data_IF_923511678683
#
_entry.id   IF_923511678683
#
_cell.length_a   1.000
_cell.length_b   1.000
_cell.length_c   1.000
_cell.angle_alpha   90.00
_cell.angle_beta   90.00
_cell.angle_gamma   90.00
#
_symmetry.space_group_name_H-M   'P 1'
#
loop_
_entity.id
_entity.type
_entity.pdbx_description
1 polymer ?
#
# COMPACT_ATOMS: atom_id res chain seq x y z
N UNK A 1 7.02 -0.84 -17.26
CA UNK A 1 5.98 -0.37 -16.56
C UNK A 1 5.88 -0.51 -15.13
N UNK A 2 6.10 -0.02 -13.93
CA UNK A 2 6.61 -0.64 -12.17
C UNK A 2 5.14 -1.05 -11.97
N UNK A 3 4.90 -2.26 -11.58
CA UNK A 3 3.69 -2.09 -11.12
C UNK A 3 3.97 -2.65 -9.40
N UNK A 4 2.85 -2.12 -8.75
CA UNK A 4 3.00 -1.58 -7.25
C UNK A 4 1.64 -2.62 -6.74
N UNK A 5 2.24 -3.08 -5.36
CA UNK A 5 1.23 -3.24 -4.50
C UNK A 5 1.09 -2.32 -3.22
N UNK A 6 0.00 -1.27 -3.67
CA UNK A 6 -0.18 -0.70 -2.45
C UNK A 6 -0.57 -0.43 -1.37
N UNK A 7 -0.39 -0.26 0.00
CA UNK A 7 -1.18 -0.68 1.42
C UNK A 7 -1.34 0.57 2.13
N UNK A 8 -2.52 0.85 2.83
CA UNK A 8 -3.18 1.61 3.54
C UNK A 8 -4.34 1.55 3.79
N UNK A 9 -4.87 3.09 4.78
CA UNK A 9 -6.18 2.61 4.95
C UNK A 9 -6.52 3.98 4.92
N UNK A 10 -5.69 5.25 5.31
CA UNK A 10 -5.88 6.38 5.84
C UNK A 10 -6.35 7.39 4.80
N UNK A 11 -6.55 9.39 4.83
CA UNK A 11 -7.27 9.82 3.59
C UNK A 11 -6.16 10.12 2.93
N UNK A 12 -4.70 10.60 3.58
CA UNK A 12 -3.33 10.48 3.01
C UNK A 12 -2.91 9.42 2.50
N UNK A 13 -3.00 7.87 2.52
CA UNK A 13 -2.67 6.81 1.45
C UNK A 13 -4.13 6.73 0.42
N UNK A 14 -5.32 7.44 0.36
CA UNK A 14 -5.88 7.86 -0.44
C UNK A 14 -5.78 8.74 -1.54
N UNK A 15 -5.19 9.80 -0.79
CA UNK A 15 -5.00 10.49 -1.78
C UNK A 15 -3.19 10.08 -2.79
N UNK A 16 -2.68 9.57 -1.98
CA UNK A 16 -1.19 9.16 -2.66
C UNK A 16 -1.45 8.26 -3.92
N UNK A 17 -3.07 7.27 -3.79
CA UNK A 17 -3.16 6.16 -4.60
C UNK A 17 -3.83 6.79 -5.28
N UNK A 18 -4.80 8.15 -5.83
CA UNK A 18 -4.87 8.36 -6.38
C UNK A 18 -3.81 8.71 -7.63
N UNK A 19 -3.23 9.88 -6.83
CA UNK A 19 -2.06 10.39 -7.45
C UNK A 19 -1.04 9.49 -8.25
N UNK A 20 -0.45 8.35 -7.89
CA UNK A 20 0.40 7.02 -8.22
C UNK A 20 -0.74 6.59 -9.19
N UNK A 21 -1.77 6.47 -9.29
CA UNK A 21 -2.50 5.58 -10.51
C UNK A 21 -2.73 6.38 -11.42
N UNK A 22 -2.11 7.59 -11.83
CA UNK A 22 -2.98 8.52 -12.69
C UNK A 22 -1.07 8.96 -13.41
N UNK A 23 -0.21 8.22 -12.87
CA UNK A 23 0.86 8.82 -13.03
C UNK A 23 1.61 7.47 -14.30
N UNK A 24 2.09 7.71 -15.72
CA UNK A 24 2.38 7.01 -16.80
C UNK A 24 3.72 6.19 -16.01
N UNK A 25 3.76 4.88 -16.26
CA UNK A 25 4.93 4.14 -16.30
C UNK A 25 4.81 3.36 -14.48
N UNK A 26 3.75 3.67 -14.21
CA UNK A 26 3.17 2.59 -13.09
C UNK A 26 1.83 2.28 -12.79
N UNK A 27 2.09 0.95 -12.85
CA UNK A 27 0.58 0.06 -12.79
C UNK A 27 0.38 -0.24 -11.15
N UNK A 28 -0.62 0.37 -10.75
CA UNK A 28 -1.32 -0.61 -9.17
C UNK A 28 -1.90 -1.96 -9.73
N UNK A 29 -1.25 -2.48 -9.26
CA UNK A 29 -1.50 -4.08 -9.52
C UNK A 29 -2.69 -4.79 -8.35
N UNK A 30 -2.59 -3.97 -6.83
CA UNK A 30 -3.26 -4.40 -5.99
C UNK A 30 -3.37 -3.15 -4.79
N UNK A 31 -4.39 -3.75 -3.97
CA UNK A 31 -4.48 -2.62 -2.53
C UNK A 31 -4.78 -3.12 -1.59
N UNK A 32 -3.87 -3.45 -0.46
CA UNK A 32 -3.95 -3.46 0.49
C UNK A 32 -4.45 -2.86 1.21
N UNK A 33 -5.76 -3.27 2.04
CA UNK A 33 -6.55 -2.67 3.38
C UNK A 33 -6.48 -3.15 4.55
N UNK A 34 -7.41 -2.20 5.32
CA UNK A 34 -7.59 -3.23 6.20
C UNK A 34 -8.91 -3.64 6.30
N UNK A 35 -8.75 -4.66 6.65
CA UNK A 35 -10.21 -5.64 6.27
C UNK A 35 -11.11 -5.29 6.97
N UNK A 36 -11.02 -5.05 8.58
CA UNK A 36 -11.95 -4.77 9.35
C UNK A 36 -12.60 -3.23 9.33
N UNK A 37 -12.25 -1.90 8.67
CA UNK A 37 -12.47 -1.18 7.64
C UNK A 37 -13.39 -1.19 6.50
N UNK A 38 -14.08 -1.29 6.26
CA UNK A 38 -14.98 -1.19 5.00
C UNK A 38 -15.35 -0.07 5.18
N UNK A 39 -15.03 0.97 3.95
CA UNK A 39 -15.30 2.01 4.23
C UNK A 39 -14.16 3.43 4.18
N UNK A 40 -13.10 2.26 4.59
CA UNK A 40 -12.06 3.51 4.79
C UNK A 40 -11.49 4.31 3.29
N UNK A 41 -10.89 5.38 3.65
CA UNK A 41 -10.71 6.21 2.44
C UNK A 41 -9.78 5.27 0.92
N UNK A 42 -9.31 4.66 1.53
CA UNK A 42 -8.30 4.25 0.72
C UNK A 42 -8.84 2.69 0.28
N UNK A 43 -10.29 2.45 0.62
CA UNK A 43 -10.46 1.10 -0.19
C UNK A 43 -11.81 2.31 -1.15
N UNK A 44 -12.37 3.13 -0.57
CA UNK A 44 -13.28 3.65 -1.67
C UNK A 44 -12.35 4.56 -2.57
N UNK A 45 -11.00 4.81 -2.68
CA UNK A 45 -10.64 5.03 -3.62
C UNK A 45 -10.05 4.07 -4.81
N UNK A 46 -9.72 2.76 -4.28
CA UNK A 46 -9.37 1.36 -4.58
C UNK A 46 -10.70 1.81 -5.87
N UNK A 47 -11.64 1.20 -5.14
CA UNK A 47 -13.01 1.34 -5.36
C UNK A 47 -13.64 2.07 -7.02
N UNK A 48 -13.05 3.28 -6.50
CA UNK A 48 -13.17 4.52 -7.33
C UNK A 48 -12.32 4.09 -8.57
N UNK A 49 -11.15 3.89 -8.33
CA UNK A 49 -10.41 3.52 -9.43
C UNK A 49 -9.94 2.35 -10.45
N UNK A 50 -11.02 1.15 -9.30
CA UNK A 50 -11.51 0.00 -9.88
C UNK A 50 -10.17 -0.86 -9.66
N UNK A 51 -9.56 -1.05 -9.11
CA UNK A 51 -8.16 -1.39 -8.72
C UNK A 51 -8.70 -2.47 -7.77
N UNK A 52 -7.73 -3.46 -7.97
CA UNK A 52 -7.89 -5.31 -7.26
C UNK A 52 -7.79 -4.58 -5.66
N UNK A 53 -8.79 -5.40 -4.77
CA UNK A 53 -8.68 -5.21 -3.38
C UNK A 53 -8.35 -6.28 -2.69
N UNK A 54 -7.60 -6.15 -1.75
CA UNK A 54 -6.77 -7.52 -1.12
C UNK A 54 -6.80 -7.67 0.24
N UNK A 55 -7.17 -7.91 1.16
CA UNK A 55 -7.08 -8.56 2.63
C UNK A 55 -5.05 -8.92 2.55
N UNK A 56 -4.66 -8.35 4.29
CA UNK A 56 -3.33 -9.02 4.34
C UNK A 56 -3.47 -10.78 4.03
N UNK A 57 -4.53 -11.57 4.16
CA UNK A 57 -4.35 -12.76 4.32
C UNK A 57 -4.20 -13.27 2.64
N UNK A 58 -5.36 -11.97 1.94
CA UNK A 58 -5.69 -12.77 0.26
C UNK A 58 -4.38 -12.28 -0.27
N UNK A 59 -3.70 -11.40 0.14
CA UNK A 59 -2.48 -10.87 -0.83
C UNK A 59 -1.78 -11.63 -0.59
N UNK A 60 -1.41 -12.42 0.92
CA UNK A 60 -0.17 -13.15 0.96
C UNK A 60 -0.54 -14.50 0.32
N UNK A 61 -1.45 -14.87 0.47
CA UNK A 61 -1.83 -15.94 -0.24
C UNK A 61 -1.51 -16.25 -1.47
N UNK A 62 -2.69 -14.99 -2.03
CA UNK A 62 -1.96 -14.68 -3.95
C UNK A 62 -0.29 -14.37 -4.66
N UNK A 63 0.26 -13.96 -3.53
CA UNK A 63 2.09 -13.79 -3.69
C UNK A 63 2.37 -15.20 -3.72
N UNK A 64 2.20 -16.22 -2.81
CA UNK A 64 2.68 -17.61 -2.64
C UNK A 64 2.12 -18.88 -3.64
N UNK A 65 1.23 -17.83 -4.03
CA UNK A 65 0.74 -19.05 -5.72
C UNK A 65 0.55 -18.09 -6.97
N UNK A 66 1.58 -17.09 -6.70
CA UNK A 66 2.00 -16.75 -8.10
C UNK A 66 1.08 -15.66 -9.05
N UNK A 67 -0.05 -15.75 -8.14
CA UNK A 67 -1.30 -14.76 -9.10
C UNK A 67 -0.70 -13.30 -8.56
N UNK A 68 -0.38 -12.98 -7.80
CA UNK A 68 -0.11 -11.47 -7.49
C UNK A 68 1.07 -11.46 -7.50
N UNK A 69 1.94 -10.79 -8.59
CA UNK A 69 3.21 -10.32 -8.90
C UNK A 69 3.55 -8.84 -9.00
N UNK A 70 4.15 -8.25 -8.44
CA UNK A 70 4.44 -6.95 -8.45
C UNK A 70 6.05 -6.59 -8.32
N UNK A 71 6.65 -5.59 -8.89
CA UNK A 71 8.02 -4.92 -8.88
C UNK A 71 8.39 -4.45 -7.18
N UNK A 72 7.48 -3.19 -6.76
CA UNK A 72 7.23 -2.70 -5.34
C UNK A 72 6.19 -2.75 -4.46
N UNK A 73 6.21 -3.17 -3.68
CA UNK A 73 5.14 -2.69 -2.67
C UNK A 73 5.80 -1.32 -2.29
N UNK A 74 4.65 -0.38 -1.76
CA UNK A 74 4.47 0.59 -1.08
C UNK A 74 3.56 0.96 0.23
N UNK A 75 3.91 1.30 1.10
CA UNK A 75 3.18 0.90 2.89
C UNK A 75 3.13 2.39 2.88
N UNK A 76 2.31 2.79 2.49
CA UNK A 76 1.58 4.09 3.19
C UNK A 76 0.82 4.32 4.85
N UNK A 77 1.82 4.95 5.45
CA UNK A 77 0.92 4.67 7.10
C UNK A 77 0.05 3.71 7.17
N UNK A 78 0.50 2.06 6.85
CA UNK A 78 -0.41 1.17 6.86
C UNK A 78 0.37 0.59 8.56
N UNK A 79 -0.94 -0.17 9.30
CA UNK A 79 -0.68 0.06 10.47
C UNK A 79 -0.18 -1.43 11.13
N UNK A 80 -0.30 -2.40 10.04
CA UNK A 80 0.30 -3.92 10.37
C UNK A 80 1.46 -3.95 10.09
N UNK A 81 2.40 -4.61 10.93
CA UNK A 81 4.05 -5.46 10.53
C UNK A 81 3.77 -6.49 9.08
N UNK A 82 4.47 -5.59 8.73
CA UNK A 82 4.54 -6.85 7.14
C UNK A 82 5.86 -7.85 7.45
N UNK A 83 4.60 -8.73 7.14
CA UNK A 83 5.31 -9.71 7.37
C UNK A 83 6.66 -10.25 5.75
N UNK A 84 7.70 -10.85 6.13
CA UNK A 84 8.83 -11.07 5.14
C UNK A 84 9.13 -11.56 3.79
N UNK A 85 7.93 -12.28 3.46
CA UNK A 85 7.27 -12.43 2.13
C UNK A 85 7.00 -10.67 1.69
N UNK A 86 6.11 -10.25 2.16
CA UNK A 86 6.05 -8.45 1.54
C UNK A 86 7.56 -7.71 1.48
N UNK A 87 8.75 -8.17 2.18
CA UNK A 87 9.96 -8.05 1.49
C UNK A 87 11.22 -8.03 0.49
N UNK A 88 10.81 -9.40 0.44
CA UNK A 88 11.80 -10.36 -0.15
C UNK A 88 11.36 -11.05 -1.51
N UNK A 89 9.63 -11.25 -1.48
CA UNK A 89 9.33 -11.49 -2.84
C UNK A 89 9.52 -10.41 -4.02
N UNK A 90 8.71 -9.19 -3.52
CA UNK A 90 8.79 -8.37 -4.79
C UNK A 90 10.25 -7.78 -4.82
N UNK A 91 10.70 -7.80 -6.55
CA UNK A 91 11.94 -7.38 -7.23
C UNK A 91 12.54 -5.73 -6.40
N UNK A 92 11.73 -5.41 -6.13
CA UNK A 92 12.71 -4.39 -6.07
C UNK A 92 12.12 -3.72 -4.07
N UNK A 93 11.88 -4.96 -3.50
CA UNK A 93 11.40 -4.89 -2.09
C UNK A 93 10.00 -4.03 -1.73
N UNK A 94 10.25 -3.26 -0.68
CA UNK A 94 8.82 -2.59 -0.27
C UNK A 94 9.20 -1.44 0.53
N UNK A 95 8.62 0.04 0.16
CA UNK A 95 9.08 0.80 0.67
C UNK A 95 8.01 0.95 1.94
N UNK A 96 8.44 1.89 2.99
CA UNK A 96 7.34 2.21 4.25
C UNK A 96 7.42 3.46 4.87
N UNK A 97 6.25 4.22 4.21
CA UNK A 97 6.32 5.55 4.25
C UNK A 97 5.22 6.10 5.28
N UNK A 98 6.24 6.24 6.26
CA UNK A 98 5.48 7.29 7.37
C UNK A 98 5.91 8.75 7.55
N UNK A 99 5.21 9.58 7.32
CA UNK A 99 5.71 11.08 6.86
C UNK A 99 5.52 11.04 8.38
N UNK A 100 6.53 12.63 8.68
CA UNK A 100 6.54 13.16 10.47
C UNK A 100 5.02 14.03 10.06
N UNK A 101 3.99 14.12 11.03
CA UNK A 101 3.34 14.69 11.20
C UNK A 101 3.82 16.04 12.37
N UNK A 102 4.30 16.40 12.58
CA UNK A 102 5.11 17.30 12.66
C UNK A 102 5.05 17.68 13.51
N UNK A 103 4.88 18.77 14.31
CA UNK A 103 5.63 19.14 14.78
C UNK A 103 5.96 18.82 16.11
N UNK A 104 5.42 18.57 15.70
CA UNK A 104 5.52 18.38 17.26
C UNK A 104 6.09 17.86 17.32
N UNK A 105 6.24 17.56 17.07
CA UNK A 105 7.14 16.76 16.85
C UNK A 105 8.09 16.91 17.02
N UNK A 106 8.55 17.59 16.92
CA UNK A 106 9.23 17.91 16.98
C UNK A 106 10.03 17.90 17.70
N UNK A 107 9.78 17.61 17.85
CA UNK A 107 10.79 17.31 18.28
C UNK A 107 11.62 15.63 18.15
N UNK A 108 10.51 15.20 18.51
CA UNK A 108 11.09 14.12 18.44
C UNK A 108 11.31 13.59 17.59
N UNK A 109 11.79 13.65 17.54
CA UNK A 109 12.18 13.44 16.80
C UNK A 109 12.13 12.16 16.08
N UNK A 110 11.96 12.17 16.02
CA UNK A 110 11.80 11.14 15.60
C UNK A 110 11.16 10.43 15.18
N UNK A 111 11.04 10.51 14.92
CA UNK A 111 9.76 10.05 14.40
C UNK A 111 10.72 9.34 13.82
#
# INVERSE_FOLDING_TARGET
MTKILFMGRKRLSANLLRLLSSQNGIEIVGVLTDSHLQGSPTTAAAKELGLPLYTFDTALEAMKEGRLKYDLGLSVLYWRKLRDEFLTIPSLGTINFHPALLPEYKGTGGY
#
